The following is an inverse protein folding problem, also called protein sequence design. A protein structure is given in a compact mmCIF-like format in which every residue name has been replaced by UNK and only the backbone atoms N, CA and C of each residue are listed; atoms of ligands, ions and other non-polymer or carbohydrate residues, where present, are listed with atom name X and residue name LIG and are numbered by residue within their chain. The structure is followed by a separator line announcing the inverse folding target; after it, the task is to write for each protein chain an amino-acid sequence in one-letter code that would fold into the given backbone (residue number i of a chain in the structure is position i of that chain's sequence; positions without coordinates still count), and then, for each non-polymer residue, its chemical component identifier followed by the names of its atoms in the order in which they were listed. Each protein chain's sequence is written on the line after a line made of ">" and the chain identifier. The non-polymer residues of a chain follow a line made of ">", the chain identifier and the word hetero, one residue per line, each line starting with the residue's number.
data_IF_662505690159
#
_entry.id   IF_662505690159
#
_cell.length_a   1.000
_cell.length_b   1.000
_cell.length_c   1.000
_cell.angle_alpha   90.00
_cell.angle_beta   90.00
_cell.angle_gamma   90.00
#
_symmetry.space_group_name_H-M   'P 1'
#
loop_
_entity.id
_entity.type
_entity.pdbx_description
1 polymer ?
#
# COMPACT_ATOMS: atom_id res chain seq x y z
N UNK A 1 -6.80 2.76 -2.31
CA UNK A 1 -8.11 2.27 -2.52
C UNK A 1 -8.42 3.67 -1.31
N UNK A 2 -7.98 5.10 -2.23
CA UNK A 2 -8.18 6.36 -1.52
C UNK A 2 -9.57 6.77 -0.77
N UNK A 3 -10.61 6.57 -2.03
CA UNK A 3 -12.26 6.65 -1.57
C UNK A 3 -12.51 5.96 -0.32
N UNK A 4 -12.01 4.47 -0.23
CA UNK A 4 -12.41 3.74 0.88
C UNK A 4 -11.87 4.09 2.08
N UNK A 5 -10.77 4.44 2.60
CA UNK A 5 -10.41 4.96 3.45
C UNK A 5 -10.21 6.23 4.02
N UNK A 6 -11.14 7.08 2.77
CA UNK A 6 -12.07 8.40 2.78
C UNK A 6 -13.22 8.21 3.07
N UNK A 7 -14.09 7.76 2.58
CA UNK A 7 -14.90 7.12 2.95
C UNK A 7 -15.33 6.42 4.55
N UNK A 8 -14.30 5.70 4.67
CA UNK A 8 -14.37 5.68 6.33
C UNK A 8 -14.09 6.64 7.75
N UNK A 9 -12.89 7.47 7.09
CA UNK A 9 -12.57 8.56 7.88
C UNK A 9 -14.03 9.42 7.85
N UNK A 10 -14.91 9.53 6.55
CA UNK A 10 -15.88 10.72 6.83
C UNK A 10 -16.49 9.87 7.69
N UNK A 11 -17.18 8.45 7.84
CA UNK A 11 -18.01 8.05 8.59
C UNK A 11 -17.83 8.07 10.12
N UNK A 12 -16.31 8.10 10.36
CA UNK A 12 -16.02 8.34 11.81
C UNK A 12 -16.25 9.57 12.47
N UNK A 13 -16.24 10.82 11.10
CA UNK A 13 -16.17 12.16 11.69
C UNK A 13 -17.50 12.24 11.93
N UNK A 14 -18.81 12.08 11.49
CA UNK A 14 -19.86 11.66 11.28
C UNK A 14 -20.70 11.64 12.58
N UNK A 15 -19.87 10.12 12.67
CA UNK A 15 -20.47 9.48 14.11
C UNK A 15 -20.15 10.37 15.95
N UNK A 16 -18.72 11.16 15.29
CA UNK A 16 -18.38 11.80 16.43
C UNK A 16 -19.26 13.31 16.65
N UNK A 17 -19.86 13.20 15.94
CA UNK A 17 -20.79 14.88 15.50
C UNK A 17 -19.61 16.21 15.35
N UNK A 18 -18.68 15.31 14.51
CA UNK A 18 -17.43 16.47 14.02
C UNK A 18 -17.84 16.94 12.37
N UNK A 19 -17.36 18.15 12.14
CA UNK A 19 -17.82 18.68 10.78
C UNK A 19 -16.52 18.03 9.82
N UNK A 20 -17.31 17.61 9.07
CA UNK A 20 -16.21 16.81 7.98
C UNK A 20 -15.50 17.46 6.86
N UNK A 21 -16.09 18.59 7.01
CA UNK A 21 -15.42 19.65 5.78
C UNK A 21 -14.47 20.46 6.69
N UNK A 22 -14.08 20.45 8.14
CA UNK A 22 -12.74 20.72 8.33
C UNK A 22 -11.42 20.01 8.15
N UNK A 23 -10.83 21.00 7.09
CA UNK A 23 -9.60 20.56 6.53
C UNK A 23 -8.49 19.83 7.95
N UNK A 24 -8.75 20.56 9.30
CA UNK A 24 -8.26 20.02 10.41
C UNK A 24 -8.22 18.62 10.68
N UNK A 25 -9.57 17.86 10.33
CA UNK A 25 -9.49 16.57 10.55
C UNK A 25 -9.56 15.76 9.61
N UNK A 26 -9.14 16.04 8.03
CA UNK A 26 -8.25 15.24 7.01
C UNK A 26 -7.00 15.11 7.14
N UNK A 27 -6.11 16.19 7.76
CA UNK A 27 -4.72 16.41 7.82
C UNK A 27 -3.97 15.22 7.83
N UNK A 28 -4.48 14.52 8.57
CA UNK A 28 -4.35 12.88 8.84
C UNK A 28 -4.37 12.17 8.17
N UNK A 29 -5.66 11.83 7.19
CA UNK A 29 -5.86 11.07 6.08
C UNK A 29 -4.99 11.81 4.97
N UNK A 30 -5.13 13.25 4.63
CA UNK A 30 -3.61 13.22 3.81
C UNK A 30 -2.02 13.20 3.96
N UNK A 31 -1.60 13.23 5.27
CA UNK A 31 -0.53 12.78 5.49
C UNK A 31 0.13 11.12 5.06
N UNK A 32 -1.09 10.24 5.57
CA UNK A 32 -1.25 8.85 5.14
C UNK A 32 -1.66 8.38 3.62
N UNK A 33 -1.75 9.14 3.13
CA UNK A 33 -2.50 8.70 1.77
C UNK A 33 -0.54 9.53 0.99
N UNK A 34 0.16 10.48 1.50
CA UNK A 34 0.93 11.24 0.77
C UNK A 34 2.29 10.43 0.78
N UNK A 35 2.41 9.25 2.29
CA UNK A 35 3.05 8.46 2.49
C UNK A 35 3.02 7.37 1.55
N UNK A 36 1.93 6.98 1.67
CA UNK A 36 1.52 5.55 0.94
C UNK A 36 1.92 5.63 -0.99
N UNK A 37 1.12 7.26 -1.32
CA UNK A 37 1.79 7.76 -2.56
C UNK A 37 3.24 7.28 -2.90
N UNK A 38 4.32 7.46 -2.11
CA UNK A 38 5.47 8.59 -2.12
C UNK A 38 6.46 6.86 -1.99
N UNK A 39 5.95 6.03 -1.51
CA UNK A 39 6.13 4.52 -1.25
C UNK A 39 6.15 3.62 -2.68
N UNK A 40 5.14 3.68 -3.13
CA UNK A 40 4.49 3.29 -3.99
C UNK A 40 5.23 3.84 -5.58
N UNK A 41 5.55 4.99 -5.50
CA UNK A 41 6.22 6.09 -6.56
C UNK A 41 7.86 5.26 -6.27
N UNK A 42 8.48 5.14 -4.92
CA UNK A 42 10.05 4.99 -5.13
C UNK A 42 9.88 3.32 -5.14
N UNK A 43 9.15 2.76 -4.90
CA UNK A 43 8.89 1.26 -5.14
C UNK A 43 8.76 0.83 -6.43
N UNK A 44 8.33 1.50 -7.89
CA UNK A 44 8.25 1.44 -8.80
C UNK A 44 9.56 2.14 -9.70
N UNK A 45 10.11 3.16 -9.31
CA UNK A 45 11.10 3.79 -9.42
C UNK A 45 12.76 3.14 -9.02
N UNK A 46 12.40 2.21 -7.91
CA UNK A 46 13.43 1.25 -7.51
C UNK A 46 13.33 -0.38 -8.48
N UNK A 47 12.02 -0.81 -8.89
CA UNK A 47 11.79 -1.76 -9.78
C UNK A 47 12.40 -0.73 -11.07
N UNK A 48 11.96 -0.14 -11.77
CA UNK A 48 12.43 -0.07 -12.61
C UNK A 48 14.19 0.49 -12.86
N UNK A 49 14.81 0.94 -11.78
CA UNK A 49 16.61 1.40 -11.95
C UNK A 49 16.85 -0.20 -11.63
N UNK A 50 16.55 -1.22 -10.62
CA UNK A 50 16.99 -2.61 -10.44
C UNK A 50 16.75 -3.42 -12.00
N UNK A 51 16.01 -3.40 -12.72
CA UNK A 51 15.24 -4.39 -13.94
C UNK A 51 16.05 -3.72 -14.83
N UNK A 52 16.18 -2.27 -14.94
CA UNK A 52 17.02 -1.58 -16.29
C UNK A 52 18.59 -1.69 -16.18
N UNK A 53 19.37 -2.12 -17.63
CA UNK A 53 20.43 -2.09 -18.15
C UNK A 53 21.15 -3.10 -17.34
N UNK A 54 22.48 -3.22 -18.08
CA UNK A 54 23.03 -4.61 -17.65
C UNK A 54 24.42 -4.16 -16.63
N UNK A 55 23.90 -3.35 -15.48
CA UNK A 55 25.16 -2.77 -14.60
C UNK A 55 25.66 -4.54 -13.53
N UNK A 56 26.63 -4.65 -13.29
CA UNK A 56 27.12 -5.53 -12.65
C UNK A 56 26.64 -5.63 -10.91
N UNK A 57 26.29 -4.41 -10.95
CA UNK A 57 26.01 -4.32 -8.94
C UNK A 57 24.72 -4.29 -9.12
N UNK A 58 24.00 -3.99 -10.46
CA UNK A 58 22.64 -4.45 -10.32
C UNK A 58 22.14 -5.92 -9.97
N UNK A 59 23.23 -6.80 -11.08
CA UNK A 59 22.82 -7.93 -11.29
C UNK A 59 22.95 -9.00 -9.43
N UNK A 60 24.32 -8.21 -8.84
CA UNK A 60 24.34 -8.69 -7.84
C UNK A 60 22.99 -8.48 -6.74
N UNK A 61 22.52 -7.58 -6.48
CA UNK A 61 21.53 -6.88 -6.01
C UNK A 61 20.56 -7.92 -6.19
N UNK A 62 19.65 -8.34 -7.81
CA UNK A 62 18.80 -8.86 -8.35
C UNK A 62 19.38 -10.34 -7.47
N UNK A 63 20.47 -10.83 -7.78
CA UNK A 63 20.77 -12.54 -7.19
C UNK A 63 20.56 -12.67 -5.70
N UNK A 64 20.98 -11.30 -5.05
CA UNK A 64 20.82 -11.52 -3.51
C UNK A 64 19.16 -10.92 -3.37
N UNK A 65 18.54 -10.36 -3.90
CA UNK A 65 17.09 -10.49 -4.05
C UNK A 65 16.00 -11.73 -4.28
N UNK A 66 16.36 -12.23 -5.33
CA UNK A 66 15.76 -13.43 -5.72
C UNK A 66 15.97 -14.62 -4.09
N UNK A 67 17.95 -14.58 -4.07
CA UNK A 67 17.92 -15.39 -2.89
C UNK A 67 17.67 -15.30 -1.86
N UNK A 68 16.92 -14.07 -1.16
CA UNK A 68 15.96 -13.78 -0.23
C UNK A 68 14.67 -14.24 -0.48
N UNK A 69 14.25 -13.68 -1.35
CA UNK A 69 12.63 -14.36 -1.68
C UNK A 69 11.92 -15.96 -1.61
N UNK A 70 13.75 -16.71 -2.44
CA UNK A 70 13.44 -17.63 -2.27
C UNK A 70 13.51 -18.90 -0.86
N UNK A 71 14.32 -18.41 0.26
CA UNK A 71 14.50 -18.14 1.58
C UNK A 71 13.52 -18.10 2.55
N UNK A 72 12.77 -16.85 2.36
CA UNK A 72 11.48 -16.47 3.18
C UNK A 72 10.23 -17.55 3.11
N UNK A 73 10.25 -18.82 3.28
CA UNK A 73 8.91 -19.32 3.33
C UNK A 73 8.04 -18.66 3.95
N UNK A 74 6.66 -18.36 3.20
CA UNK A 74 5.63 -17.50 4.15
C UNK A 74 6.04 -16.01 3.79
N UNK A 75 6.75 -15.31 2.98
CA UNK A 75 6.99 -14.06 2.89
C UNK A 75 5.83 -14.18 1.16
N UNK A 76 6.17 -15.01 0.81
CA UNK A 76 5.05 -14.51 -0.45
C UNK A 76 3.43 -14.56 -0.36
N UNK A 77 2.73 -14.95 0.63
CA UNK A 77 1.65 -14.02 0.61
C UNK A 77 1.30 -13.29 1.40
N UNK A 78 2.48 -12.31 1.96
CA UNK A 78 2.44 -11.09 2.45
C UNK A 78 2.88 -10.01 0.81
N UNK A 79 3.59 -10.39 0.51
CA UNK A 79 4.21 -9.51 -0.63
C UNK A 79 2.94 -9.39 -1.41
N UNK A 80 2.47 -10.36 -1.87
CA UNK A 80 1.30 -10.25 -2.77
C UNK A 80 -0.26 -9.73 -2.15
N UNK A 81 -0.37 -9.75 -1.32
CA UNK A 81 -1.86 -9.01 -0.28
C UNK A 81 -1.21 -7.79 -0.63
N UNK A 82 0.24 -7.25 0.05
CA UNK A 82 1.11 -5.85 -0.35
C UNK A 82 0.72 -5.45 -1.87
N UNK A 83 1.17 -6.04 -2.64
CA UNK A 83 1.37 -6.04 -4.14
C UNK A 83 -0.52 -5.56 -4.53
N UNK A 84 -1.10 -6.47 -4.00
CA UNK A 84 -3.11 -6.32 -4.38
C UNK A 84 -3.32 -5.21 -3.44
N UNK A 85 -2.35 -4.12 -2.75
CA UNK A 85 -2.97 -2.73 -1.88
C UNK A 85 -3.74 -3.54 -0.87
N UNK A 86 -3.99 -5.00 -0.60
CA UNK A 86 -4.80 -5.05 0.68
C UNK A 86 -4.74 -5.30 1.95
N UNK A 87 -3.32 -4.35 2.72
CA UNK A 87 -3.44 -3.99 3.36
C UNK A 87 -3.45 -3.01 4.39
N UNK A 88 -4.01 -2.03 3.39
CA UNK A 88 -4.22 -0.62 4.06
C UNK A 88 -6.29 -0.62 3.46
N UNK A 89 -7.08 -1.48 3.46
CA UNK A 89 -8.25 -1.74 3.27
C UNK A 89 -8.84 -1.39 4.54
N UNK A 90 -10.07 -0.53 4.80
CA UNK A 90 -10.53 -0.21 6.12
C UNK A 90 -11.28 -1.56 6.41
N UNK A 91 -11.34 -1.86 8.26
CA UNK A 91 -11.80 -3.47 8.19
C UNK A 91 -13.22 -3.59 7.91
N UNK A 92 -13.92 -3.00 7.51
CA UNK A 92 -15.70 -2.84 6.92
C UNK A 92 -15.28 -3.72 5.32
N UNK A 93 -14.29 -3.09 4.60
CA UNK A 93 -14.30 -3.69 3.32
C UNK A 93 -13.46 -5.40 3.11
N UNK A 94 -12.89 -5.47 4.13
CA UNK A 94 -12.13 -6.78 4.70
C UNK A 94 -13.19 -7.71 4.94
N UNK A 95 -14.15 -7.87 5.20
CA UNK A 95 -15.19 -8.36 5.54
C UNK A 95 -16.41 -8.84 4.49
N UNK A 96 -15.70 -8.17 3.18
CA UNK A 96 -16.76 -8.28 1.95
C UNK A 96 -16.34 -8.97 1.45
N UNK A 97 -15.15 -10.01 0.51
CA UNK A 97 -14.68 -10.50 -0.25
C UNK A 97 -15.37 -10.81 -1.23
N UNK A 98 -16.06 -9.64 -1.82
CA UNK A 98 -16.40 -10.41 -3.52
C UNK A 98 -17.31 -11.06 -3.33
N UNK A 99 -18.57 -11.18 -3.21
CA UNK A 99 -19.79 -11.87 -3.84
C UNK A 99 -19.46 -12.08 -5.14
N UNK A 100 -18.33 -12.48 -5.78
CA UNK A 100 -18.06 -13.02 -7.22
C UNK A 100 -19.59 -14.30 -7.08
N UNK A 101 -20.41 -14.01 -7.23
CA UNK A 101 -21.28 -14.95 -8.38
C UNK A 101 -21.32 -15.24 -9.54
#
# INVERSE_FOLDING_TARGET
>A
MDAAELASEIRRLQRAGKDFGQHMYLRRYERRRKHSAALMLAGMQGFRELFNGDNPAKKLLRDIGLTLADSLPGVKPKLVRQAMGLNDLPEWLEQDPVRLK
#
